data_IF_901008040154
#
_entry.id   IF_901008040154
#
_cell.length_a   1.000
_cell.length_b   1.000
_cell.length_c   1.000
_cell.angle_alpha   90.00
_cell.angle_beta   90.00
_cell.angle_gamma   90.00
#
_symmetry.space_group_name_H-M   'P 1'
#
loop_
_entity.id
_entity.type
_entity.pdbx_description
1 polymer ?
#
# COMPACT_ATOMS: atom_id res chain seq x y z
N UNK A 1 12.86 6.54 -19.10
CA UNK A 1 12.73 6.06 -20.08
C UNK A 1 12.88 4.03 -20.14
N UNK A 2 13.00 3.90 -18.96
CA UNK A 2 13.63 2.71 -18.89
C UNK A 2 12.63 1.43 -18.29
N UNK A 3 10.95 2.00 -18.15
CA UNK A 3 9.93 1.43 -17.60
C UNK A 3 9.20 0.27 -18.16
N UNK A 4 9.24 0.36 -19.47
CA UNK A 4 8.56 -0.94 -20.20
C UNK A 4 9.39 -2.51 -20.92
N UNK A 5 10.26 -2.77 -20.23
CA UNK A 5 10.65 -3.97 -20.55
C UNK A 5 10.31 -5.11 -19.31
N UNK A 6 9.24 -5.14 -18.75
CA UNK A 6 9.11 -6.45 -18.28
C UNK A 6 8.05 -7.64 -18.81
N UNK A 7 8.60 -8.58 -18.98
CA UNK A 7 8.20 -9.61 -20.07
C UNK A 7 6.73 -10.53 -19.48
N UNK A 8 6.83 -10.41 -18.12
CA UNK A 8 5.99 -10.83 -17.04
C UNK A 8 4.53 -10.46 -17.10
N UNK A 9 4.51 -8.67 -17.29
CA UNK A 9 3.27 -8.28 -17.60
C UNK A 9 2.24 -8.14 -18.79
N UNK A 10 2.51 -9.67 -19.33
CA UNK A 10 1.79 -10.12 -20.76
C UNK A 10 0.32 -10.72 -20.78
N UNK A 11 -0.33 -10.58 -19.58
CA UNK A 11 -1.69 -10.55 -19.45
C UNK A 11 -2.37 -9.26 -18.96
N UNK A 12 -2.34 -8.33 -19.99
CA UNK A 12 -3.47 -7.21 -19.56
C UNK A 12 -4.40 -7.13 -19.89
N UNK A 13 -5.64 -7.16 -19.54
CA UNK A 13 -7.02 -7.06 -20.15
C UNK A 13 -7.37 -6.05 -21.06
N UNK A 14 -8.03 -6.47 -22.34
CA UNK A 14 -8.48 -5.89 -22.67
C UNK A 14 -9.21 -4.10 -22.37
N UNK A 15 -9.59 -4.29 -21.00
CA UNK A 15 -9.96 -2.76 -20.29
C UNK A 15 -8.52 -2.04 -19.86
N UNK A 16 -7.28 -3.06 -19.28
CA UNK A 16 -6.32 -1.94 -18.84
C UNK A 16 -5.58 -1.42 -20.24
N UNK A 17 -5.55 -2.19 -21.33
CA UNK A 17 -5.27 -1.63 -23.04
C UNK A 17 -6.02 -0.05 -23.15
N UNK A 18 -7.51 -0.55 -23.11
CA UNK A 18 -8.37 0.47 -23.56
C UNK A 18 -7.97 1.87 -22.47
N UNK A 19 -7.77 1.73 -20.77
CA UNK A 19 -7.49 2.73 -20.07
C UNK A 19 -6.35 3.10 -20.42
N UNK A 20 -5.44 2.14 -20.69
CA UNK A 20 -4.31 2.97 -21.24
C UNK A 20 -4.30 3.65 -22.50
N UNK A 21 -4.64 3.56 -24.04
CA UNK A 21 -4.97 4.00 -24.24
C UNK A 21 -5.90 5.46 -24.18
N UNK A 22 -6.64 4.99 -23.57
CA UNK A 22 -7.41 6.61 -23.45
C UNK A 22 -6.52 7.59 -22.38
N UNK A 23 -5.44 7.15 -21.33
CA UNK A 23 -4.46 8.00 -20.80
C UNK A 23 -3.43 8.67 -21.82
N UNK A 24 -2.65 7.64 -22.69
CA UNK A 24 -2.10 8.33 -23.52
C UNK A 24 -2.99 9.11 -24.77
N UNK A 25 -4.04 9.39 -24.87
CA UNK A 25 -4.72 10.06 -25.60
C UNK A 25 -4.86 11.69 -24.82
N UNK A 26 -5.55 11.49 -23.66
CA UNK A 26 -5.19 12.63 -22.87
C UNK A 26 -4.02 13.28 -22.53
N UNK A 27 -2.77 12.31 -22.65
CA UNK A 27 -1.39 12.93 -21.96
C UNK A 27 -0.85 13.76 -23.66
N UNK A 28 -1.67 13.17 -24.86
CA UNK A 28 -0.99 13.57 -26.10
C UNK A 28 -2.01 15.05 -26.12
N UNK A 29 -3.28 14.91 -26.08
CA UNK A 29 -3.57 16.02 -25.78
C UNK A 29 -3.35 17.25 -24.93
N UNK A 30 -3.05 17.00 -23.87
CA UNK A 30 -1.97 18.00 -22.84
C UNK A 30 -1.21 18.45 -23.72
N UNK A 31 0.28 17.60 -23.88
CA UNK A 31 1.57 18.10 -24.42
C UNK A 31 1.29 18.86 -25.90
N UNK A 32 0.08 18.93 -26.52
CA UNK A 32 -0.05 20.02 -27.58
C UNK A 32 -0.79 21.50 -27.40
N UNK A 33 -0.79 21.34 -25.73
CA UNK A 33 -1.37 22.69 -25.53
C UNK A 33 -3.01 22.51 -25.40
N UNK A 34 -3.62 21.92 -25.52
CA UNK A 34 -4.97 21.97 -25.50
C UNK A 34 -5.19 21.64 -23.98
N UNK A 35 -5.82 22.29 -23.95
CA UNK A 35 -6.47 23.03 -22.66
C UNK A 35 -8.27 22.86 -22.21
N UNK A 36 -9.04 21.86 -22.74
CA UNK A 36 -10.32 21.91 -22.32
C UNK A 36 -10.78 22.71 -20.69
N UNK A 37 -11.48 23.10 -20.33
CA UNK A 37 -12.31 23.53 -19.41
C UNK A 37 -12.79 22.21 -18.62
N UNK A 38 -12.90 21.42 -19.43
CA UNK A 38 -13.38 19.38 -18.44
C UNK A 38 -12.25 19.12 -18.77
N UNK A 39 -10.64 19.37 -18.79
CA UNK A 39 -9.48 18.25 -19.18
C UNK A 39 -9.55 17.99 -17.55
N UNK A 40 -9.47 18.15 -16.37
CA UNK A 40 -9.66 17.99 -15.35
C UNK A 40 -10.21 16.98 -14.59
N UNK A 41 -11.43 17.39 -15.27
CA UNK A 41 -12.81 16.52 -14.95
C UNK A 41 -13.01 15.29 -15.29
N UNK A 42 -12.32 15.42 -16.46
CA UNK A 42 -12.01 13.66 -17.55
C UNK A 42 -11.36 13.09 -17.05
N UNK A 43 -9.71 13.57 -16.44
CA UNK A 43 -8.81 12.83 -15.91
C UNK A 43 -9.47 12.45 -14.42
N UNK A 44 -10.15 12.99 -13.73
CA UNK A 44 -10.94 12.59 -12.31
C UNK A 44 -11.43 11.49 -12.87
N UNK A 45 -12.40 11.45 -14.08
CA UNK A 45 -13.43 10.01 -14.21
C UNK A 45 -12.91 9.17 -14.53
N UNK A 46 -11.91 9.60 -15.43
CA UNK A 46 -11.24 8.31 -16.04
C UNK A 46 -10.02 7.43 -14.78
N UNK A 47 -10.30 8.39 -13.79
CA UNK A 47 -9.14 7.61 -12.38
C UNK A 47 -10.00 6.81 -12.16
N UNK A 48 -11.01 7.75 -11.53
CA UNK A 48 -11.71 7.14 -10.49
C UNK A 48 -12.72 5.99 -11.42
N UNK A 49 -12.72 5.05 -13.05
CA UNK A 49 -13.17 3.97 -13.77
C UNK A 49 -12.09 3.08 -13.53
N UNK A 50 -11.19 3.85 -13.47
CA UNK A 50 -9.75 2.93 -13.77
C UNK A 50 -9.41 2.22 -12.32
N UNK A 51 -9.71 2.72 -10.91
CA UNK A 51 -9.70 2.42 -9.76
C UNK A 51 -10.96 1.49 -9.46
N UNK A 52 -12.00 2.23 -9.69
CA UNK A 52 -13.01 1.14 -9.30
C UNK A 52 -13.18 -0.66 -10.02
N UNK A 53 -12.87 -0.19 -11.86
CA UNK A 53 -11.97 -1.98 -12.37
C UNK A 53 -11.04 -2.52 -11.44
N UNK A 54 -9.98 -1.67 -10.91
CA UNK A 54 -9.00 -2.65 -10.06
C UNK A 54 -9.70 -3.05 -8.71
N UNK A 55 -10.25 -2.35 -8.24
CA UNK A 55 -10.98 -2.80 -6.90
C UNK A 55 -12.03 -4.43 -7.26
N UNK A 56 -12.91 -4.33 -8.54
CA UNK A 56 -13.63 -5.06 -8.92
C UNK A 56 -12.46 -6.60 -8.92
N UNK A 57 -11.54 -6.43 -9.72
CA UNK A 57 -10.09 -7.30 -10.21
C UNK A 57 -9.75 -7.66 -9.01
N UNK A 58 -9.34 -6.96 -7.86
CA UNK A 58 -8.96 -7.87 -6.77
C UNK A 58 -10.22 -8.55 -5.92
N UNK A 59 -11.09 -7.96 -6.34
CA UNK A 59 -12.47 -9.08 -5.08
C UNK A 59 -12.63 -9.94 -6.09
N UNK A 60 -12.21 -10.30 -7.49
CA UNK A 60 -12.15 -11.49 -8.13
C UNK A 60 -10.82 -12.21 -8.34
N UNK A 61 -9.87 -11.94 -7.35
CA UNK A 61 -8.31 -12.38 -7.18
C UNK A 61 -7.82 -11.91 -8.48
N UNK A 62 -8.36 -11.87 -9.48
CA UNK A 62 -7.19 -11.20 -10.70
C UNK A 62 -6.13 -9.53 -10.11
N UNK A 63 -5.51 -10.52 -9.44
CA UNK A 63 -4.14 -9.50 -8.84
C UNK A 63 -3.38 -8.58 -9.81
N UNK A 64 -3.02 -9.50 -11.23
CA UNK A 64 -1.63 -8.77 -12.07
C UNK A 64 -2.79 -7.45 -12.47
N UNK A 65 -3.67 -7.73 -12.94
CA UNK A 65 -5.06 -6.80 -13.73
C UNK A 65 -5.30 -5.62 -13.04
N UNK A 66 -5.45 -6.01 -11.80
CA UNK A 66 -5.27 -4.66 -10.39
C UNK A 66 -4.28 -4.06 -10.12
N UNK A 67 -3.33 -4.96 -10.16
CA UNK A 67 -1.86 -4.23 -10.47
C UNK A 67 -1.71 -2.77 -11.64
N UNK A 68 -1.33 -3.63 -12.88
CA UNK A 68 -1.42 -2.45 -13.81
C UNK A 68 -2.46 -0.91 -14.39
N UNK A 69 -3.77 -1.29 -13.27
CA UNK A 69 -4.83 -0.57 -13.17
C UNK A 69 -4.35 0.68 -12.52
N UNK A 70 -4.15 0.10 -11.04
CA UNK A 70 -3.75 0.64 -9.89
C UNK A 70 -2.49 1.33 -9.68
N UNK A 71 -1.62 0.59 -10.87
CA UNK A 71 -0.21 1.93 -10.87
C UNK A 71 -0.65 2.55 -12.11
N UNK A 72 -1.24 2.25 -13.13
CA UNK A 72 -1.34 3.68 -14.26
C UNK A 72 -2.55 4.12 -13.44
N UNK A 73 -3.55 4.61 -12.41
CA UNK A 73 -4.18 5.54 -11.95
C UNK A 73 -3.08 6.01 -11.27
N UNK A 74 -1.92 5.65 -10.75
CA UNK A 74 -0.70 6.32 -9.93
C UNK A 74 0.04 6.95 -10.81
N UNK A 75 0.40 6.95 -11.99
CA UNK A 75 1.00 7.46 -12.85
C UNK A 75 0.03 8.54 -13.66
N UNK A 76 -1.15 8.56 -13.78
CA UNK A 76 -2.15 9.76 -13.91
C UNK A 76 -1.74 11.11 -13.24
N UNK A 77 -2.02 11.14 -12.05
CA UNK A 77 -1.12 12.40 -11.29
C UNK A 77 0.07 11.42 -9.71
N UNK A 78 1.29 11.20 -10.49
CA UNK A 78 2.08 10.41 -9.46
C UNK A 78 1.63 11.83 -7.58
N UNK A 79 1.56 12.79 -7.73
CA UNK A 79 1.46 13.64 -6.32
C UNK A 79 0.51 13.58 -5.83
N UNK A 80 -1.13 13.41 -5.91
CA UNK A 80 -2.26 13.60 -5.62
C UNK A 80 -2.88 11.62 -5.51
N UNK A 81 -2.42 11.34 -6.38
CA UNK A 81 -2.70 9.37 -6.30
C UNK A 81 -1.45 8.43 -5.78
N UNK A 82 -0.90 8.79 -4.60
CA UNK A 82 0.23 7.81 -4.16
C UNK A 82 0.00 6.89 -3.69
N UNK A 83 -1.70 6.59 -2.91
CA UNK A 83 -2.13 5.92 -2.40
C UNK A 83 -2.57 4.55 -3.21
N UNK A 84 -2.70 4.24 -4.66
CA UNK A 84 -2.29 4.17 -5.47
C UNK A 84 -1.71 3.07 -6.07
N UNK A 85 -0.45 3.83 -5.44
CA UNK A 85 1.17 3.36 -5.51
C UNK A 85 1.12 2.08 -4.64
N UNK A 86 0.58 2.54 -3.51
CA UNK A 86 0.76 1.46 -1.95
C UNK A 86 -0.53 0.29 -2.66
N UNK A 87 -1.90 0.88 -3.26
CA UNK A 87 -2.62 -0.62 -3.40
C UNK A 87 -1.92 -1.41 -4.26
N UNK A 88 -1.06 -0.92 -5.23
CA UNK A 88 -0.69 -1.42 -6.34
C UNK A 88 0.45 -2.56 -6.36
N UNK A 89 1.37 -2.09 -5.04
CA UNK A 89 2.34 -2.89 -4.22
C UNK A 89 1.66 -4.20 -3.55
N UNK A 90 0.84 -3.87 -2.98
CA UNK A 90 -0.38 -4.60 -2.20
C UNK A 90 -0.55 -5.51 -2.96
N UNK A 91 -1.55 -5.73 -4.37
CA UNK A 91 -1.93 -6.35 -5.32
C UNK A 91 -0.55 -7.07 -6.04
N UNK A 92 0.23 -6.41 -6.19
CA UNK A 92 1.86 -7.41 -6.75
C UNK A 92 2.07 -8.23 -6.06
N UNK A 93 2.24 -8.27 -4.19
CA UNK A 93 2.19 -8.92 -3.24
C UNK A 93 1.04 -10.38 -3.60
N UNK A 94 -0.24 -10.10 -3.30
CA UNK A 94 -1.28 -11.07 -3.80
C UNK A 94 -0.90 -11.84 -5.21
N UNK A 95 -0.44 -11.10 -6.17
CA UNK A 95 -0.32 -11.79 -7.58
C UNK A 95 1.03 -12.38 -7.36
N UNK A 96 1.73 -12.50 -6.51
CA UNK A 96 3.17 -12.98 -6.12
C UNK A 96 4.39 -12.76 -7.26
N UNK A 97 4.22 -11.40 -7.48
CA UNK A 97 4.74 -10.89 -8.46
C UNK A 97 5.78 -9.88 -7.74
N UNK A 98 6.92 -10.27 -6.94
CA UNK A 98 7.46 -9.97 -5.54
C UNK A 98 8.59 -8.46 -6.68
N UNK A 99 8.61 -8.68 -8.11
CA UNK A 99 9.53 -7.67 -8.51
C UNK A 99 8.70 -6.42 -8.84
N UNK A 100 7.84 -6.57 -9.31
CA UNK A 100 6.97 -5.60 -9.20
C UNK A 100 6.23 -4.91 -7.78
N UNK A 101 6.38 -5.84 -6.73
CA UNK A 101 5.90 -5.13 -5.71
C UNK A 101 6.77 -4.65 -4.63
N UNK A 102 8.03 -5.27 -4.90
CA UNK A 102 9.22 -4.49 -4.31
C UNK A 102 9.92 -3.02 -5.01
N UNK A 103 9.45 -3.09 -6.34
CA UNK A 103 9.71 -1.70 -7.31
C UNK A 103 9.00 -0.58 -6.51
N UNK A 104 7.38 -0.95 -6.32
CA UNK A 104 6.58 -0.12 -6.06
C UNK A 104 7.02 0.34 -4.47
N UNK A 105 7.05 -0.94 -3.76
CA UNK A 105 7.47 -0.27 -2.39
C UNK A 105 9.14 0.82 -1.63
N UNK A 106 9.94 0.20 -2.61
CA UNK A 106 10.74 1.09 -2.90
C UNK A 106 10.90 2.15 -3.26
N UNK A 107 9.95 2.62 -4.67
CA UNK A 107 9.24 4.05 -5.01
C UNK A 107 8.48 4.72 -3.30
N UNK A 108 7.94 4.41 -2.87
CA UNK A 108 6.77 4.59 -1.84
C UNK A 108 7.90 4.82 -0.62
N UNK A 109 8.84 4.09 -0.75
CA UNK A 109 10.11 4.50 0.73
C UNK A 109 10.51 5.88 0.34
N UNK A 110 11.17 5.94 -1.02
CA UNK A 110 11.72 6.96 -1.77
C UNK A 110 11.03 7.99 -1.77
N UNK A 111 9.79 8.33 -1.97
CA UNK A 111 9.13 9.63 -1.69
C UNK A 111 8.64 9.99 -0.50
N UNK A 112 9.00 9.21 0.78
CA UNK A 112 8.80 8.84 1.79
C UNK A 112 7.35 9.06 2.31
N UNK A 113 6.51 8.34 1.68
CA UNK A 113 5.12 8.16 1.68
C UNK A 113 4.72 7.41 2.85
N UNK A 114 3.78 8.36 3.86
CA UNK A 114 3.11 7.38 4.92
C UNK A 114 2.23 7.23 4.64
N UNK A 115 1.26 7.44 4.33
CA UNK A 115 -0.34 7.14 4.04
C UNK A 115 -1.08 7.50 4.81
N UNK A 116 -0.88 8.81 5.55
CA UNK A 116 -1.31 9.50 7.05
C UNK A 116 -2.57 10.31 6.13
N UNK A 117 -4.15 9.73 6.52
CA UNK A 117 -4.86 10.14 6.07
C UNK A 117 -5.97 11.03 7.68
N UNK A 118 -6.62 12.34 7.28
CA UNK A 118 -7.32 12.31 8.48
C UNK A 118 -8.75 12.12 8.26
N UNK A 119 -9.37 11.56 9.33
CA UNK A 119 -10.54 10.66 9.36
C UNK A 119 -11.38 12.01 10.15
N UNK A 120 -12.58 12.45 10.08
CA UNK A 120 -13.41 13.07 10.28
C UNK A 120 -14.58 12.52 10.90
N UNK A 121 -14.60 12.35 12.80
CA UNK A 121 -15.22 11.96 13.50
C UNK A 121 -16.57 12.70 14.02
N UNK A 122 -17.52 12.17 14.27
CA UNK A 122 -18.36 12.74 15.46
C UNK A 122 -19.21 11.93 16.14
N UNK A 123 -19.90 11.67 17.43
CA UNK A 123 -20.57 11.31 17.72
C UNK A 123 -22.45 11.62 17.63
N UNK A 124 -22.77 10.89 17.45
CA UNK A 124 -24.63 10.53 16.74
C UNK A 124 -25.58 10.91 17.77
N UNK A 125 -26.04 11.97 18.04
CA UNK A 125 -27.16 12.35 19.16
C UNK A 125 -28.07 11.25 19.33
N UNK A 126 -28.69 10.59 18.22
CA UNK A 126 -29.40 9.39 18.21
C UNK A 126 -29.11 8.63 18.70
N UNK A 127 -27.73 7.88 18.28
CA UNK A 127 -27.53 6.22 19.12
C UNK A 127 -26.41 6.36 19.89
N UNK A 128 -25.67 7.27 19.99
CA UNK A 128 -24.37 8.13 21.15
C UNK A 128 -23.37 7.39 20.70
N UNK A 129 -23.42 7.08 19.24
CA UNK A 129 -21.90 6.25 18.58
C UNK A 129 -21.11 7.05 17.69
N UNK A 130 -19.99 6.70 18.11
CA UNK A 130 -19.08 7.47 16.90
C UNK A 130 -19.10 6.72 15.85
N UNK A 131 -18.97 8.14 14.24
CA UNK A 131 -19.45 7.62 12.70
C UNK A 131 -18.30 8.51 12.34
N UNK A 132 -17.84 8.12 11.31
CA UNK A 132 -16.71 8.75 10.48
C UNK A 132 -17.79 9.44 9.31
N UNK A 133 -17.10 10.55 9.16
CA UNK A 133 -17.89 11.58 7.64
C UNK A 133 -16.97 10.68 6.76
N UNK A 134 -17.63 10.58 5.30
CA UNK A 134 -16.61 10.45 4.11
C UNK A 134 -16.14 11.27 3.27
N UNK A 135 -16.04 12.84 3.69
CA UNK A 135 -15.76 14.22 3.32
C UNK A 135 -15.43 15.10 4.35
N UNK A 136 -13.88 15.99 4.53
CA UNK A 136 -14.56 17.36 5.30
C UNK A 136 -15.54 17.75 4.99
N UNK A 137 -16.00 18.17 3.45
CA UNK A 137 -17.10 19.00 3.26
C UNK A 137 -18.35 18.48 4.26
N UNK A 138 -19.07 16.96 4.50
CA UNK A 138 -19.65 16.77 5.02
C UNK A 138 -19.76 17.01 6.65
N UNK A 139 -18.59 16.75 6.95
CA UNK A 139 -18.13 17.17 8.58
C UNK A 139 -18.82 18.47 8.56
N UNK A 140 -18.28 19.27 8.01
CA UNK A 140 -18.49 20.58 8.12
C UNK A 140 -19.21 21.70 8.04
N UNK A 141 -20.70 20.38 6.99
CA UNK A 141 -22.10 20.72 6.73
C UNK A 141 -22.97 20.56 8.04
N UNK A 142 -22.38 19.08 8.33
CA UNK A 142 -22.96 18.64 9.91
C UNK A 142 -22.32 19.25 11.20
N UNK A 143 -21.07 19.75 11.37
CA UNK A 143 -21.28 21.05 12.50
C UNK A 143 -22.43 21.96 12.56
N UNK A 144 -23.11 22.36 11.51
CA UNK A 144 -24.53 23.73 11.59
C UNK A 144 -25.53 22.60 11.84
N UNK A 145 -25.56 21.23 12.22
CA UNK A 145 -26.71 20.85 12.71
C UNK A 145 -26.60 20.46 14.26
N UNK A 146 -27.69 19.61 14.73
CA UNK A 146 -27.99 19.68 16.10
C UNK A 146 -27.81 17.86 16.34
N UNK A 147 -27.35 17.29 14.97
CA UNK A 147 -27.30 15.25 15.00
C UNK A 147 -26.15 15.29 15.47
N UNK A 148 -25.13 16.03 15.61
CA UNK A 148 -23.91 15.07 16.06
C UNK A 148 -23.75 16.28 16.94
N UNK A 149 -22.33 15.43 18.43
CA UNK A 149 -21.54 15.84 18.76
C UNK A 149 -20.53 15.64 18.67
N UNK A 150 -19.32 16.32 19.67
CA UNK A 150 -17.55 15.80 19.88
C UNK A 150 -16.97 15.87 18.36
N UNK A 151 -17.48 16.61 17.74
CA UNK A 151 -16.65 16.76 16.32
C UNK A 151 -14.93 16.72 16.61
N UNK A 152 -14.54 15.76 15.73
CA UNK A 152 -12.59 16.02 15.82
C UNK A 152 -11.98 15.30 14.84
N UNK A 153 -10.88 15.71 14.12
CA UNK A 153 -10.41 15.08 13.53
C UNK A 153 -8.83 14.29 14.27
N UNK A 154 -9.06 12.97 13.57
CA UNK A 154 -8.14 12.11 13.90
C UNK A 154 -7.16 11.86 12.81
N UNK A 155 -5.83 11.58 12.85
CA UNK A 155 -4.70 10.80 11.97
C UNK A 155 -4.84 9.57 11.71
N UNK A 156 -4.85 9.05 11.26
CA UNK A 156 -4.06 7.49 10.65
C UNK A 156 -2.99 7.00 10.90
N UNK A 157 -2.41 6.02 11.95
CA UNK A 157 -1.30 5.60 11.55
C UNK A 157 -1.02 5.72 10.19
N UNK A 158 0.78 5.96 10.19
CA UNK A 158 1.33 5.85 9.10
C UNK A 158 1.83 4.30 8.60
N UNK A 159 1.55 4.77 7.26
CA UNK A 159 1.60 3.26 6.65
C UNK A 159 3.12 2.47 6.37
N UNK A 160 3.96 3.30 6.53
CA UNK A 160 5.17 3.76 6.15
C UNK A 160 6.14 2.09 6.78
N UNK A 161 6.00 1.60 8.15
CA UNK A 161 6.10 0.88 8.75
C UNK A 161 6.06 -0.57 7.80
N UNK A 162 5.00 -0.71 7.88
CA UNK A 162 4.42 -1.53 6.93
C UNK A 162 5.15 -1.46 5.68
N UNK A 163 5.24 -0.58 4.72
CA UNK A 163 6.06 -0.87 3.62
C UNK A 163 7.99 -1.20 3.79
N UNK A 164 8.26 -1.16 5.16
CA UNK A 164 9.63 -1.29 5.47
C UNK A 164 9.71 -3.24 5.58
N UNK A 165 8.59 -3.13 6.27
CA UNK A 165 7.87 -4.85 7.05
C UNK A 165 8.03 -5.60 5.47
N UNK A 166 7.22 -5.04 4.43
CA UNK A 166 6.96 -5.59 3.23
C UNK A 166 7.90 -5.70 2.13
N UNK A 167 8.91 -4.85 2.29
CA UNK A 167 9.91 -5.29 1.58
C UNK A 167 11.29 -6.48 2.17
N UNK A 168 11.34 -6.06 3.53
CA UNK A 168 12.03 -7.27 4.13
C UNK A 168 11.21 -8.83 3.91
N UNK A 169 10.47 -8.96 4.16
CA UNK A 169 9.62 -10.03 4.08
C UNK A 169 9.47 -10.53 2.53
N UNK A 170 9.47 -9.54 1.63
CA UNK A 170 9.74 -10.61 -0.04
C UNK A 170 11.21 -10.19 -0.18
N UNK A 171 12.07 -9.84 0.33
CA UNK A 171 13.55 -10.29 0.00
C UNK A 171 13.68 -11.56 0.46
N UNK A 172 12.98 -11.66 2.02
CA UNK A 172 13.30 -12.84 2.33
C UNK A 172 12.72 -14.20 1.55
N UNK A 173 11.46 -14.44 1.09
CA UNK A 173 11.03 -14.96 0.43
C UNK A 173 11.56 -14.81 -0.89
N UNK A 174 12.61 -13.76 -1.32
CA UNK A 174 12.92 -14.45 -2.82
C UNK A 174 13.93 -15.13 -2.21
N UNK A 175 14.76 -14.92 -1.02
CA UNK A 175 16.34 -16.23 -0.94
C UNK A 175 17.37 -14.90 -1.04
N UNK A 176 17.05 -13.37 -0.86
CA UNK A 176 18.11 -12.27 -0.81
C UNK A 176 18.72 -12.12 0.42
N UNK A 177 19.19 -13.04 1.12
CA UNK A 177 19.37 -12.82 2.57
C UNK A 177 19.95 -11.36 3.23
N UNK A 178 21.14 -11.32 1.94
CA UNK A 178 21.33 -10.03 2.13
C UNK A 178 20.86 -8.51 2.46
N UNK A 179 19.77 -8.57 1.33
CA UNK A 179 18.75 -7.42 1.40
C UNK A 179 17.57 -7.81 2.40
N UNK A 180 17.02 -9.07 2.86
CA UNK A 180 16.16 -9.35 3.72
C UNK A 180 16.92 -8.75 5.02
N UNK A 181 18.32 -9.49 5.40
CA UNK A 181 18.94 -8.87 6.25
C UNK A 181 19.40 -7.37 6.98
N UNK A 182 19.12 -6.41 5.92
CA UNK A 182 19.20 -4.99 5.69
C UNK A 182 18.06 -4.33 6.06
N UNK A 183 16.64 -5.07 5.27
CA UNK A 183 15.59 -4.42 5.04
C UNK A 183 14.95 -4.73 6.58
N UNK A 184 14.90 -5.62 6.85
CA UNK A 184 14.91 -6.18 8.70
C UNK A 184 14.98 -5.03 9.67
N UNK A 185 16.63 -4.96 9.42
CA UNK A 185 16.86 -4.41 10.43
C UNK A 185 16.34 -2.45 10.55
N UNK A 186 16.21 -2.46 9.36
CA UNK A 186 15.59 -0.81 9.25
C UNK A 186 14.28 -1.07 9.65
N UNK A 187 13.50 -1.99 9.31
CA UNK A 187 11.90 -2.04 9.76
C UNK A 187 12.19 -2.49 11.19
N UNK A 188 12.48 -3.24 11.80
CA UNK A 188 12.87 -3.51 13.39
C UNK A 188 13.51 -1.74 13.95
N UNK A 189 13.81 -0.89 13.41
CA UNK A 189 14.02 0.56 13.53
C UNK A 189 13.01 1.38 14.34
N UNK A 190 12.22 0.99 12.85
CA UNK A 190 10.15 1.59 13.21
C UNK A 190 9.80 0.78 13.93
N UNK A 191 9.73 -0.23 13.86
CA UNK A 191 8.39 -1.14 15.17
C UNK A 191 9.98 -2.61 15.51
N UNK A 192 10.46 -2.10 16.75
CA UNK A 192 11.18 -2.90 17.37
C UNK A 192 10.72 -4.00 17.97
N UNK A 193 9.28 -4.12 18.05
CA UNK A 193 8.24 -5.52 18.60
C UNK A 193 7.58 -6.20 17.88
N UNK A 194 7.63 -5.82 16.43
CA UNK A 194 6.56 -6.75 15.03
C UNK A 194 7.36 -7.95 15.30
N UNK A 195 5.97 -9.19 15.75
CA UNK A 195 6.94 -10.08 15.86
C UNK A 195 7.14 -10.80 14.63
N UNK A 196 6.58 -10.62 13.57
CA UNK A 196 7.05 -11.03 12.30
C UNK A 196 8.16 -10.79 11.77
N UNK A 197 8.62 -9.42 11.71
CA UNK A 197 10.21 -8.58 11.84
C UNK A 197 11.20 -9.78 12.87
N UNK A 198 10.87 -9.84 14.08
CA UNK A 198 11.71 -10.26 14.48
C UNK A 198 11.56 -12.39 14.00
N UNK A 199 10.76 -13.16 14.14
CA UNK A 199 11.07 -14.50 13.55
C UNK A 199 11.60 -14.53 11.79
N UNK A 200 11.17 -13.12 11.41
CA UNK A 200 12.27 -13.03 9.57
C UNK A 200 13.27 -12.92 10.27
N UNK A 201 13.83 -11.96 10.84
CA UNK A 201 15.27 -11.84 11.10
C UNK A 201 15.86 -13.26 11.89
N UNK A 202 15.16 -14.17 12.88
CA UNK A 202 15.84 -15.34 13.30
C UNK A 202 16.04 -16.19 12.26
N UNK A 203 15.01 -16.99 11.48
CA UNK A 203 15.08 -17.70 10.38
C UNK A 203 16.01 -16.79 9.16
N UNK A 204 16.37 -15.88 8.93
CA UNK A 204 17.59 -15.41 8.39
C UNK A 204 18.80 -15.83 9.14
N UNK A 205 19.21 -15.63 10.43
CA UNK A 205 20.42 -15.77 11.13
C UNK A 205 20.43 -17.84 11.29
N UNK A 206 19.24 -18.45 10.70
CA UNK A 206 19.45 -20.08 10.97
C UNK A 206 20.16 -19.93 9.64
N UNK A 207 19.75 -19.67 8.38
CA UNK A 207 20.19 -19.83 7.24
C UNK A 207 21.49 -19.29 7.32
N UNK A 208 22.14 -18.52 7.99
CA UNK A 208 23.36 -17.98 8.61
C UNK A 208 24.10 -19.44 9.13
N UNK A 209 24.00 -19.91 9.69
CA UNK A 209 24.58 -20.36 10.57
C UNK A 209 24.57 -20.21 12.23
N UNK A 210 23.95 -18.70 12.21
CA UNK A 210 24.35 -18.17 13.37
C UNK A 210 23.22 -18.24 14.99
N UNK A 211 23.47 -19.50 15.11
CA UNK A 211 22.60 -19.99 15.99
C UNK A 211 22.20 -19.40 17.10
N UNK A 212 23.36 -18.80 17.98
CA UNK A 212 22.84 -18.12 18.91
C UNK A 212 22.31 -16.65 18.89
N UNK A 213 22.35 -15.90 17.63
CA UNK A 213 21.30 -15.16 17.47
C UNK A 213 19.92 -15.70 17.05
N UNK A 214 19.80 -16.49 16.47
CA UNK A 214 18.55 -16.94 16.38
C UNK A 214 17.78 -17.70 17.83
N UNK A 215 18.58 -18.12 18.35
CA UNK A 215 17.79 -18.49 20.02
C UNK A 215 17.62 -17.12 20.78
N UNK A 216 18.88 -15.59 20.91
CA UNK A 216 18.25 -15.16 21.42
C UNK A 216 16.86 -14.27 20.80
N UNK A 217 16.82 -13.98 19.71
CA UNK A 217 15.62 -13.52 18.93
C UNK A 217 14.11 -14.54 18.92
N UNK A 218 14.32 -15.65 19.59
CA UNK A 218 13.21 -16.52 19.54
C UNK A 218 12.87 -16.13 21.02
N UNK A 219 13.71 -16.61 22.18
CA UNK A 219 13.38 -16.17 23.37
C UNK A 219 12.84 -14.34 23.46
N UNK A 220 13.01 -13.45 22.87
CA UNK A 220 12.64 -12.56 22.31
C UNK A 220 11.37 -12.60 21.83
N UNK A 221 11.14 -12.96 20.88
CA UNK A 221 9.38 -13.54 20.34
C UNK A 221 8.69 -14.11 21.35
N UNK A 222 9.36 -15.22 22.30
CA UNK A 222 8.44 -15.73 23.51
C UNK A 222 7.98 -14.94 24.24
N UNK A 223 9.16 -13.64 24.86
CA UNK A 223 8.78 -12.80 25.65
C UNK A 223 7.47 -12.04 25.31
N UNK A 224 7.48 -11.72 23.98
CA UNK A 224 6.27 -10.61 23.71
C UNK A 224 4.99 -11.40 23.47
N UNK A 225 4.90 -13.07 23.36
CA UNK A 225 3.73 -13.88 22.85
C UNK A 225 4.15 -15.19 23.75
N UNK A 226 3.95 -15.31 24.93
CA UNK A 226 4.23 -16.18 25.60
C UNK A 226 3.38 -17.29 25.40
N UNK A 227 2.11 -16.74 25.37
CA UNK A 227 0.81 -17.75 25.08
C UNK A 227 0.60 -18.51 23.43
N UNK A 228 1.60 -18.18 22.54
CA UNK A 228 1.98 -18.53 21.10
C UNK A 228 2.82 -20.33 21.26
N UNK A 229 2.06 -20.87 21.50
CA UNK A 229 2.46 -22.47 21.33
C UNK A 229 3.62 -22.58 20.25
N UNK A 230 3.52 -22.25 19.02
CA UNK A 230 3.98 -22.40 18.05
C UNK A 230 6.02 -21.87 18.19
N UNK A 231 5.73 -20.80 18.79
CA UNK A 231 6.93 -19.90 18.85
C UNK A 231 7.70 -21.67 19.78
N UNK A 232 7.71 -22.28 20.90
CA UNK A 232 8.36 -23.74 21.58
C UNK A 232 8.70 -24.87 20.69
N UNK A 233 8.18 -24.66 19.40
CA UNK A 233 8.44 -25.82 18.72
C UNK A 233 9.36 -25.29 17.76
N UNK A 234 10.14 -24.77 17.19
CA UNK A 234 11.05 -23.99 16.22
C UNK A 234 12.40 -24.80 16.94
#
# INVERSE_FOLDING_TARGET
KVFLKNPKIKIISQANKNFQLAYDKFKAFSASGGKDLNYDNQIESLTSDIVNNAIEDNAEKRFQNATAKLYLAYEINPEKNKDYLYYAASSSVNARDFDSALKFYNLLKEIKYDGIVTKYMAKSVETGEDEEFPSKSEYDLYKKTKQYTDFREELTESRYPEIIKNIALIYAQLGDNENAMKAVKEARETDPKDLNLILTEANLYIQLKENDRFESLMNEAIEQDPNNATLYFN
#
